data_IF_876962638219
#
_entry.id   IF_876962638219
#
_cell.length_a   1.000
_cell.length_b   1.000
_cell.length_c   1.000
_cell.angle_alpha   90.00
_cell.angle_beta   90.00
_cell.angle_gamma   90.00
#
_symmetry.space_group_name_H-M   'P 1'
#
loop_
_entity.id
_entity.type
_entity.pdbx_description
1 polymer ?
#
# COMPACT_ATOMS: atom_id res chain seq x y z
N UNK A 1 -8.64 -0.35 -6.70
CA UNK A 1 -7.19 0.75 -6.13
C UNK A 1 -6.27 -0.16 -7.47
N UNK A 2 -5.39 0.93 -7.63
CA UNK A 2 -4.45 0.51 -8.40
C UNK A 2 -2.61 0.37 -8.40
N UNK A 3 -2.59 -0.94 -7.93
CA UNK A 3 -0.83 -1.26 -7.80
C UNK A 3 -0.21 -1.04 -8.54
N UNK A 4 1.36 -0.36 -8.24
CA UNK A 4 1.92 -0.33 -8.81
C UNK A 4 3.19 -0.79 -8.38
N UNK A 5 3.61 -2.29 -8.96
CA UNK A 5 5.00 -2.51 -8.21
C UNK A 5 6.14 -2.83 -9.42
N UNK A 6 7.74 -2.38 -8.59
CA UNK A 6 8.45 -2.61 -9.27
C UNK A 6 9.74 -2.97 -8.91
N UNK A 7 10.51 -3.50 -9.08
CA UNK A 7 11.57 -4.43 -8.33
C UNK A 7 13.13 -3.24 -8.72
N UNK A 8 13.25 -2.98 -7.48
CA UNK A 8 14.33 -1.91 -7.74
C UNK A 8 15.60 -2.44 -6.98
N UNK A 9 17.09 -1.70 -7.17
CA UNK A 9 18.05 -2.02 -6.54
C UNK A 9 18.39 -0.62 -5.75
N UNK A 10 18.89 -1.09 -4.39
CA UNK A 10 19.52 -0.05 -3.66
C UNK A 10 21.11 0.11 -4.01
N UNK A 11 20.80 1.50 -4.12
CA UNK A 11 22.28 2.37 -3.92
C UNK A 11 23.36 2.17 -2.77
N UNK A 12 24.37 2.79 -2.82
CA UNK A 12 25.35 2.33 -2.06
C UNK A 12 25.19 3.18 -0.62
N UNK A 13 24.25 3.98 -0.59
CA UNK A 13 23.83 4.45 0.72
C UNK A 13 22.80 4.60 0.70
N UNK A 14 22.14 3.46 0.46
CA UNK A 14 20.26 2.80 0.73
C UNK A 14 19.30 3.82 -0.01
N UNK A 15 19.93 4.23 -1.10
CA UNK A 15 19.28 5.34 -2.04
C UNK A 15 18.16 4.25 -2.68
N UNK A 16 16.84 4.28 -3.16
CA UNK A 16 15.99 4.62 -3.64
C UNK A 16 15.50 5.15 -4.69
N UNK A 17 16.01 4.78 -6.25
CA UNK A 17 15.21 5.44 -6.88
C UNK A 17 13.61 5.29 -7.36
N UNK A 18 12.69 6.16 -7.23
CA UNK A 18 11.63 5.60 -7.16
C UNK A 18 10.71 5.75 -8.69
N UNK A 19 10.13 5.27 -9.25
CA UNK A 19 9.78 4.76 -10.54
C UNK A 19 8.85 5.75 -11.01
N UNK A 20 8.89 6.17 -12.21
CA UNK A 20 8.71 7.40 -12.64
C UNK A 20 7.10 7.11 -12.50
N UNK A 21 6.44 6.41 -12.59
CA UNK A 21 4.88 6.21 -12.83
C UNK A 21 4.58 6.63 -11.66
N UNK A 22 5.40 6.39 -10.59
CA UNK A 22 5.01 6.50 -9.27
C UNK A 22 5.42 7.99 -8.78
N UNK A 23 6.45 8.61 -9.34
CA UNK A 23 6.63 10.14 -8.70
C UNK A 23 5.56 10.54 -9.62
N UNK A 24 5.28 10.60 -11.22
CA UNK A 24 4.32 11.64 -11.75
C UNK A 24 3.02 11.08 -11.33
N UNK A 25 2.26 9.83 -10.42
CA UNK A 25 1.12 10.06 -10.09
C UNK A 25 0.96 10.78 -8.77
N UNK A 26 1.93 10.44 -7.85
CA UNK A 26 1.72 11.13 -6.51
C UNK A 26 2.27 13.11 -6.43
N UNK A 27 2.72 12.98 -7.70
CA UNK A 27 2.86 14.60 -8.15
C UNK A 27 4.55 14.76 -7.34
N UNK A 28 5.19 13.86 -7.39
CA UNK A 28 6.80 14.24 -6.46
C UNK A 28 7.30 15.16 -7.30
N UNK A 29 8.09 16.07 -6.63
CA UNK A 29 9.17 16.86 -7.40
C UNK A 29 10.54 17.18 -6.38
N UNK A 30 11.27 16.75 -6.83
CA UNK A 30 12.66 17.44 -6.55
C UNK A 30 12.69 18.83 -5.26
N UNK A 31 12.78 18.05 -4.50
CA UNK A 31 12.98 18.93 -3.04
C UNK A 31 11.62 18.73 -2.15
N UNK A 32 10.51 17.86 -2.40
CA UNK A 32 9.86 17.11 -1.66
C UNK A 32 10.46 16.75 -0.43
N UNK A 33 9.46 16.94 0.80
CA UNK A 33 9.94 16.17 2.27
C UNK A 33 8.88 14.96 2.10
N UNK A 34 9.36 13.85 2.42
CA UNK A 34 9.03 12.91 2.34
C UNK A 34 9.46 12.25 4.18
N UNK A 35 8.77 11.35 4.74
CA UNK A 35 8.58 10.61 5.68
C UNK A 35 8.66 9.12 5.47
N UNK A 36 9.69 8.55 6.26
CA UNK A 36 9.94 7.43 6.20
C UNK A 36 9.97 6.64 7.04
N UNK A 37 8.81 5.18 7.29
CA UNK A 37 8.66 4.89 8.34
C UNK A 37 9.04 3.45 8.28
N UNK A 38 9.30 2.79 9.38
CA UNK A 38 8.80 1.21 9.47
C UNK A 38 8.08 0.59 10.26
N UNK A 39 8.13 -0.49 9.77
CA UNK A 39 6.66 -0.98 10.70
C UNK A 39 6.79 -2.61 10.46
N UNK A 40 6.97 -4.16 11.01
CA UNK A 40 6.84 -4.78 10.74
C UNK A 40 7.70 -5.59 9.60
N UNK A 41 9.17 -4.74 9.00
CA UNK A 41 9.34 -5.40 7.87
C UNK A 41 8.56 -4.47 6.68
N UNK A 42 8.30 -3.64 6.77
CA UNK A 42 7.80 -2.53 5.71
C UNK A 42 8.34 -1.38 5.85
N UNK A 43 8.61 -0.98 4.76
CA UNK A 43 9.56 0.57 4.50
C UNK A 43 7.98 1.29 3.94
N UNK A 44 7.81 2.31 4.61
CA UNK A 44 6.64 3.34 4.14
C UNK A 44 7.23 4.46 4.02
N UNK A 45 6.79 5.17 2.34
CA UNK A 45 6.98 6.58 1.91
C UNK A 45 5.96 7.23 2.42
N UNK A 46 5.73 8.45 2.35
CA UNK A 46 4.46 9.66 2.14
C UNK A 46 5.03 10.97 2.46
N UNK A 47 4.22 11.79 1.56
CA UNK A 47 4.79 13.19 1.51
C UNK A 47 4.20 13.72 3.08
N UNK A 48 5.41 14.74 3.99
CA UNK A 48 5.01 15.35 5.47
C UNK A 48 3.80 15.99 5.83
N UNK A 49 3.39 16.93 3.81
CA UNK A 49 2.01 17.34 4.08
C UNK A 49 0.66 16.14 3.98
N UNK A 50 0.61 15.35 3.49
CA UNK A 50 -0.01 14.12 3.66
C UNK A 50 -0.06 13.56 4.62
N UNK A 51 0.11 14.24 6.00
CA UNK A 51 -0.20 13.53 7.75
C UNK A 51 -1.65 12.82 7.16
N UNK A 52 -1.98 12.10 6.83
CA UNK A 52 -3.07 10.89 7.00
C UNK A 52 -1.75 10.04 8.17
N UNK A 53 -2.12 10.14 9.05
CA UNK A 53 -1.72 8.96 9.72
C UNK A 53 -1.41 7.58 9.55
N UNK A 54 -0.86 7.07 9.34
CA UNK A 54 -0.92 5.84 8.39
C UNK A 54 -1.93 4.67 9.37
N UNK A 55 -1.53 5.22 10.91
CA UNK A 55 -2.16 4.73 11.98
C UNK A 55 -3.76 5.27 11.76
N UNK A 56 -4.00 6.19 11.61
CA UNK A 56 -5.76 7.10 11.16
C UNK A 56 -6.31 6.23 10.04
N UNK A 57 -5.67 5.58 8.84
CA UNK A 57 -5.56 4.92 7.90
C UNK A 57 -6.32 3.42 8.57
N UNK A 58 -5.26 3.31 9.10
CA UNK A 58 -5.48 1.57 9.65
C UNK A 58 -6.66 1.28 10.49
N UNK A 59 -6.11 2.08 11.42
CA UNK A 59 -7.50 2.57 12.83
C UNK A 59 -8.96 2.52 12.03
N UNK A 60 -9.29 3.18 11.39
CA UNK A 60 -10.75 3.72 10.09
C UNK A 60 -10.95 2.62 9.90
N UNK A 61 -9.94 1.72 8.94
CA UNK A 61 -10.22 0.57 8.34
C UNK A 61 -10.52 -0.84 9.18
N UNK A 62 -9.60 -1.03 9.98
CA UNK A 62 -9.93 -1.32 11.41
C UNK A 62 -11.70 -1.45 12.32
N UNK A 63 -11.50 -0.38 12.22
CA UNK A 63 -12.90 0.18 13.13
C UNK A 63 -14.22 0.08 12.24
N UNK A 64 -14.08 0.30 10.49
CA UNK A 64 -15.23 -0.29 9.09
C UNK A 64 -14.98 -1.53 9.71
N UNK A 65 -13.68 -2.09 9.79
CA UNK A 65 -14.14 -3.71 9.82
C UNK A 65 -14.71 -4.27 11.06
N UNK A 66 -14.56 -3.90 12.03
CA UNK A 66 -15.37 -4.37 13.66
C UNK A 66 -16.76 -3.72 12.93
N UNK A 67 -17.37 -2.77 12.69
CA UNK A 67 -18.30 -2.64 12.44
C UNK A 67 -19.68 -3.65 11.65
N UNK A 68 -18.45 -4.01 10.86
CA UNK A 68 -19.06 -5.02 9.72
C UNK A 68 -18.85 -6.56 10.35
N UNK A 69 -18.48 -6.67 11.58
CA UNK A 69 -18.80 -7.85 12.21
C UNK A 69 -17.47 -8.63 11.92
N UNK A 70 -16.30 -8.19 11.58
CA UNK A 70 -14.86 -8.59 11.24
C UNK A 70 -14.05 -8.68 12.43
N UNK A 71 -14.30 -8.85 13.42
CA UNK A 71 -13.45 -8.98 14.76
C UNK A 71 -12.80 -9.63 15.78
N UNK A 72 -12.66 -10.60 14.86
CA UNK A 72 -11.95 -12.32 14.83
C UNK A 72 -10.77 -11.92 13.73
N UNK A 73 -9.70 -12.88 13.88
CA UNK A 73 -8.74 -12.77 13.48
C UNK A 73 -9.14 -14.02 12.23
N UNK A 74 -9.55 -14.97 12.41
CA UNK A 74 -10.24 -15.94 11.63
C UNK A 74 -10.95 -14.98 10.70
N UNK A 75 -12.09 -14.64 11.23
CA UNK A 75 -13.29 -13.66 9.67
C UNK A 75 -12.15 -12.95 9.20
N UNK A 76 -10.99 -12.21 9.68
CA UNK A 76 -10.62 -11.09 8.96
C UNK A 76 -9.58 -12.15 7.94
N UNK A 77 -9.03 -13.37 8.20
CA UNK A 77 -8.72 -14.13 6.97
C UNK A 77 -8.83 -14.53 6.33
N UNK A 78 -10.43 -14.88 6.37
CA UNK A 78 -11.60 -15.60 5.58
C UNK A 78 -11.81 -13.91 4.39
N UNK A 79 -11.85 -12.86 4.93
CA UNK A 79 -12.23 -12.35 4.04
C UNK A 79 -10.94 -11.57 3.22
N UNK A 80 -10.00 -12.04 3.82
CA UNK A 80 -8.70 -11.83 2.82
C UNK A 80 -8.40 -12.90 1.52
N UNK A 81 -8.39 -13.88 1.61
CA UNK A 81 -9.10 -14.30 0.97
C UNK A 81 -9.89 -15.19 0.05
N UNK A 82 -10.96 -14.20 -0.06
CA UNK A 82 -11.41 -13.85 -0.59
C UNK A 82 -11.35 -12.78 -1.77
N UNK A 83 -11.04 -11.72 -1.05
CA UNK A 83 -10.37 -10.83 -1.53
C UNK A 83 -9.12 -11.24 -2.77
N UNK A 84 -7.86 -12.12 -1.92
CA UNK A 84 -7.32 -12.53 -3.13
C UNK A 84 -7.73 -13.32 -4.04
N UNK A 85 -8.91 -13.86 -3.72
CA UNK A 85 -9.77 -15.42 -5.51
C UNK A 85 -10.41 -13.74 -6.34
N UNK A 86 -11.20 -13.07 -5.56
CA UNK A 86 -11.75 -12.05 -6.43
C UNK A 86 -10.44 -11.44 -7.59
N UNK A 87 -9.55 -10.73 -6.90
CA UNK A 87 -8.24 -9.88 -7.18
C UNK A 87 -7.90 -10.90 -8.33
N UNK A 88 -7.64 -12.03 -8.38
CA UNK A 88 -6.32 -12.94 -9.09
C UNK A 88 -7.54 -13.43 -10.29
N UNK A 89 -8.95 -13.64 -10.30
CA UNK A 89 -9.64 -13.75 -11.05
C UNK A 89 -9.71 -12.70 -12.14
N UNK A 90 -9.51 -11.40 -11.50
CA UNK A 90 -9.59 -10.19 -12.59
C UNK A 90 -8.95 -10.45 -13.04
N UNK A 91 -7.63 -10.52 -12.38
CA UNK A 91 -6.42 -10.38 -13.31
C UNK A 91 -5.97 -11.34 -14.25
N UNK A 92 -6.09 -12.36 -14.53
CA UNK A 92 -6.42 -13.30 -14.79
C UNK A 92 -7.35 -13.23 -16.19
N UNK A 93 -8.72 -13.05 -16.23
CA UNK A 93 -9.48 -11.89 -17.13
C UNK A 93 -8.87 -11.02 -17.79
N UNK A 94 -8.13 -10.24 -17.16
CA UNK A 94 -7.73 -8.61 -17.60
C UNK A 94 -6.37 -9.22 -18.70
N UNK A 95 -5.39 -10.45 -18.35
CA UNK A 95 -4.38 -11.00 -19.23
C UNK A 95 -4.92 -11.83 -20.21
N UNK A 96 -6.20 -12.30 -20.18
CA UNK A 96 -6.67 -13.44 -21.52
C UNK A 96 -7.35 -12.19 -22.50
N UNK A 97 -7.17 -11.27 -22.80
CA UNK A 97 -8.02 -10.21 -23.51
C UNK A 97 -6.47 -9.37 -24.05
#
# INVERSE_FOLDING_TARGET
MEVVEEIVKIGEKGQVILPKKIREKEGLKRGDLMMIGYMDGFITLSKVEKKMDVIDVFTGLGEALREKGYDSEEKITELIDEVKEEVTEEWIKKLRK
#
